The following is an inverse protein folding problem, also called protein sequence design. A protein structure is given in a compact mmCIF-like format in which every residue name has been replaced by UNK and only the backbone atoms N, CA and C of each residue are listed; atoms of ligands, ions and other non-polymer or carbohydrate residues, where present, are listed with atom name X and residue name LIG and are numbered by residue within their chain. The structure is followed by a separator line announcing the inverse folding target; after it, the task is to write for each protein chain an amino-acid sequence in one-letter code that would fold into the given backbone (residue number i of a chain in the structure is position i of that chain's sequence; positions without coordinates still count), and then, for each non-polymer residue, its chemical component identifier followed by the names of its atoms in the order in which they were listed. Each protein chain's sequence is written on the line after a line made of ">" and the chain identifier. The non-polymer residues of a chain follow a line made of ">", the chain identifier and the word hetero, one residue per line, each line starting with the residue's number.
data_IF_293570997350
#
_entry.id   IF_293570997350
#
_cell.length_a   1.000
_cell.length_b   1.000
_cell.length_c   1.000
_cell.angle_alpha   90.00
_cell.angle_beta   90.00
_cell.angle_gamma   90.00
#
_symmetry.space_group_name_H-M   'P 1'
#
loop_
_entity.id
_entity.type
_entity.pdbx_description
1 polymer ?
#
# COMPACT_ATOMS: atom_id res chain seq x y z
N UNK A 1 -0.51 15.73 42.01
CA UNK A 1 1.20 15.96 40.83
C UNK A 1 1.10 14.75 40.34
N UNK A 2 1.03 13.97 40.48
CA UNK A 2 1.36 12.66 39.83
C UNK A 2 0.35 12.13 38.38
N UNK A 3 -1.10 12.43 38.70
CA UNK A 3 -1.86 12.28 37.48
C UNK A 3 -1.34 13.46 36.69
N UNK A 4 -0.75 14.83 36.48
CA UNK A 4 -0.45 15.52 35.84
C UNK A 4 0.87 15.24 34.67
N UNK A 5 1.92 14.50 35.76
CA UNK A 5 2.99 14.61 35.23
C UNK A 5 2.96 13.21 34.32
N UNK A 6 2.12 12.04 34.40
CA UNK A 6 1.58 11.00 33.52
C UNK A 6 0.72 11.04 32.58
N UNK A 7 -0.04 12.29 32.64
CA UNK A 7 -0.89 12.59 31.49
C UNK A 7 0.26 13.42 30.35
N UNK A 8 0.94 14.49 31.06
CA UNK A 8 1.81 15.08 30.36
C UNK A 8 3.18 13.94 29.63
N UNK A 9 3.68 13.00 29.94
CA UNK A 9 4.19 12.15 29.74
C UNK A 9 3.76 11.08 28.50
N UNK A 10 2.28 10.93 28.87
CA UNK A 10 1.96 10.03 27.99
C UNK A 10 1.49 11.28 26.59
N UNK A 11 0.98 11.87 26.76
CA UNK A 11 1.09 13.35 25.65
C UNK A 11 1.81 13.59 24.82
N UNK A 12 2.89 13.67 25.39
CA UNK A 12 4.15 13.89 24.66
C UNK A 12 4.91 12.54 24.04
N UNK A 13 4.68 11.06 24.98
CA UNK A 13 4.65 10.51 23.96
C UNK A 13 4.03 9.77 22.32
N UNK A 14 2.44 10.34 22.44
CA UNK A 14 1.70 10.44 21.17
C UNK A 14 2.12 11.59 20.46
N UNK A 15 2.74 13.09 20.73
CA UNK A 15 3.46 13.58 20.02
C UNK A 15 4.48 13.24 19.15
N UNK A 16 5.38 12.30 19.75
CA UNK A 16 6.79 12.16 19.51
C UNK A 16 5.94 11.08 18.05
N UNK A 17 5.22 10.23 18.54
CA UNK A 17 4.68 9.02 17.44
C UNK A 17 4.05 9.58 16.27
N UNK A 18 3.48 10.96 16.99
CA UNK A 18 2.42 11.59 15.66
C UNK A 18 3.61 12.18 14.50
N UNK A 19 4.80 12.80 15.08
CA UNK A 19 5.63 13.28 14.18
C UNK A 19 6.61 12.61 13.86
N UNK A 20 7.00 10.96 14.31
CA UNK A 20 7.78 10.17 13.50
C UNK A 20 6.94 9.20 12.74
N UNK A 21 5.71 9.41 12.68
CA UNK A 21 4.50 8.21 11.58
C UNK A 21 4.86 8.61 10.28
N UNK A 22 5.74 9.45 9.60
CA UNK A 22 5.69 9.25 8.34
C UNK A 22 7.18 8.57 7.88
N UNK A 23 8.06 8.79 8.82
CA UNK A 23 9.36 7.57 8.96
C UNK A 23 9.01 6.28 9.26
N UNK A 24 7.92 6.00 9.85
CA UNK A 24 7.34 4.83 10.42
C UNK A 24 6.27 3.89 8.95
N UNK A 25 5.75 5.01 8.26
CA UNK A 25 5.00 4.20 7.61
C UNK A 25 5.46 2.93 6.76
N UNK A 26 5.15 2.28 6.23
CA UNK A 26 5.76 1.48 5.12
C UNK A 26 6.04 1.82 4.05
N UNK A 27 4.71 2.46 3.30
CA UNK A 27 5.14 3.49 1.97
C UNK A 27 4.10 4.78 2.26
N UNK A 28 4.84 5.71 0.98
CA UNK A 28 4.64 7.20 1.54
C UNK A 28 3.08 6.98 1.20
N UNK A 29 2.69 8.01 2.26
CA UNK A 29 0.80 7.82 2.33
C UNK A 29 0.86 8.56 1.33
N UNK A 30 1.24 10.12 0.48
CA UNK A 30 0.92 10.70 -0.46
C UNK A 30 0.85 10.48 -1.39
N UNK A 31 1.66 8.09 -1.93
CA UNK A 31 1.45 8.15 -3.08
C UNK A 31 0.09 7.23 -3.50
N UNK A 32 -0.13 7.72 -4.47
CA UNK A 32 -1.78 7.65 -5.46
C UNK A 32 -1.05 6.00 -6.64
N UNK A 33 -1.51 4.71 -5.88
CA UNK A 33 -0.30 3.55 -6.81
C UNK A 33 -1.75 3.27 -8.17
N UNK A 34 -2.75 2.86 -7.37
CA UNK A 34 -3.73 2.59 -8.26
C UNK A 34 -4.89 2.90 -8.07
N UNK A 35 -6.14 4.13 -8.09
CA UNK A 35 -7.17 4.59 -7.61
C UNK A 35 -8.36 3.56 -7.85
N UNK A 36 -8.27 2.66 -8.36
CA UNK A 36 -9.10 2.01 -9.18
C UNK A 36 -9.25 0.45 -8.19
N UNK A 37 -8.33 -0.19 -8.34
CA UNK A 37 -8.33 -1.51 -7.72
C UNK A 37 -7.41 -1.00 -5.95
N UNK A 38 -6.86 0.27 -5.23
CA UNK A 38 -6.43 0.38 -4.50
C UNK A 38 -7.47 1.38 -3.52
N UNK A 39 -8.56 1.42 -4.08
CA UNK A 39 -9.61 2.03 -3.41
C UNK A 39 -10.60 0.73 -1.92
N UNK A 40 -10.58 1.83 -1.07
CA UNK A 40 -11.61 1.04 0.23
C UNK A 40 -10.89 -0.63 0.34
N UNK A 41 -9.52 -0.95 0.52
CA UNK A 41 -8.94 -1.55 0.84
C UNK A 41 -9.06 -1.79 2.62
N UNK A 42 -9.49 -3.15 2.77
CA UNK A 42 -9.94 -2.88 4.77
C UNK A 42 -8.07 -3.09 5.16
N UNK A 43 -8.28 -2.97 6.69
CA UNK A 43 -7.07 -2.51 7.53
C UNK A 43 -6.22 -4.25 7.41
N UNK A 44 -5.03 -4.44 6.82
CA UNK A 44 -4.27 -5.47 7.45
C UNK A 44 -4.19 -6.39 5.57
N UNK A 45 -4.53 -5.67 4.71
CA UNK A 45 -4.51 -6.47 3.28
C UNK A 45 -3.85 -5.90 2.94
N UNK A 46 -3.28 -6.89 2.04
CA UNK A 46 -2.16 -7.01 0.83
C UNK A 46 -2.37 -7.05 -0.86
N UNK A 47 -1.65 -6.18 -1.24
CA UNK A 47 -1.41 -6.06 -2.69
C UNK A 47 -0.28 -6.47 -3.46
N UNK A 48 -0.34 -6.99 -4.94
CA UNK A 48 0.62 -6.92 -5.75
C UNK A 48 1.16 -5.69 -6.42
N UNK A 49 1.86 -4.94 -6.46
CA UNK A 49 2.00 -3.93 -7.27
C UNK A 49 2.83 -4.17 -8.38
N UNK A 50 2.24 -4.19 -9.88
CA UNK A 50 2.75 -3.84 -10.91
C UNK A 50 3.34 -2.93 -11.81
N UNK A 51 4.51 -2.37 -11.58
CA UNK A 51 5.04 -1.24 -12.29
C UNK A 51 5.01 -1.75 -13.49
N UNK A 52 4.45 -0.79 -14.47
CA UNK A 52 4.58 -1.12 -16.15
C UNK A 52 5.61 -0.11 -16.52
N UNK A 53 6.01 -0.34 -18.12
CA UNK A 53 6.83 0.70 -18.23
C UNK A 53 6.24 2.02 -18.34
N UNK A 54 5.25 2.39 -18.77
CA UNK A 54 4.87 3.61 -18.76
C UNK A 54 4.88 4.07 -17.22
N UNK A 55 5.62 3.55 -16.43
CA UNK A 55 5.49 4.04 -15.06
C UNK A 55 4.84 4.54 -13.93
N UNK A 56 3.12 3.80 -14.71
CA UNK A 56 2.03 3.68 -13.87
C UNK A 56 2.29 2.15 -12.71
N UNK A 57 1.17 2.27 -11.92
CA UNK A 57 1.49 0.68 -11.15
C UNK A 57 -0.17 0.26 -11.47
N UNK A 58 -0.01 -0.91 -11.49
CA UNK A 58 -1.38 -1.49 -11.21
C UNK A 58 -1.57 -2.55 -9.79
N UNK A 59 -2.20 -2.68 -8.64
CA UNK A 59 -2.58 -3.20 -7.76
C UNK A 59 -3.10 -4.86 -8.13
N UNK A 60 -2.89 -5.55 -7.61
CA UNK A 60 -3.38 -6.51 -8.08
C UNK A 60 -3.64 -7.74 -7.04
N UNK A 61 -4.90 -8.67 -6.84
CA UNK A 61 -5.02 -9.72 -5.49
C UNK A 61 -3.62 -10.65 -5.91
N UNK A 62 -3.69 -11.02 -6.53
CA UNK A 62 -2.45 -12.08 -7.14
C UNK A 62 -1.80 -12.11 -8.61
N UNK A 63 -0.63 -13.11 -8.70
CA UNK A 63 0.22 -12.82 -9.85
C UNK A 63 0.57 -14.15 -9.98
N UNK A 64 0.49 -14.73 -11.30
CA UNK A 64 0.96 -16.02 -11.35
C UNK A 64 1.84 -16.33 -13.04
N UNK A 65 3.12 -16.28 -13.00
CA UNK A 65 3.93 -16.48 -14.12
C UNK A 65 3.79 -17.95 -14.79
N UNK A 66 3.19 -17.52 -16.24
CA UNK A 66 3.28 -18.87 -16.83
C UNK A 66 3.83 -18.80 -18.27
N UNK A 67 5.06 -19.72 -18.67
CA UNK A 67 5.03 -19.18 -20.33
C UNK A 67 5.72 -18.15 -20.75
N UNK A 68 6.24 -17.61 -19.75
CA UNK A 68 6.54 -15.75 -19.98
C UNK A 68 5.79 -14.93 -20.25
N UNK A 69 4.49 -15.07 -19.71
CA UNK A 69 3.68 -14.20 -19.49
C UNK A 69 3.05 -13.78 -18.39
N UNK A 70 2.38 -12.78 -17.60
CA UNK A 70 2.31 -13.08 -16.37
C UNK A 70 0.53 -12.77 -16.07
N UNK A 71 0.04 -13.84 -15.34
CA UNK A 71 -1.56 -13.84 -15.20
C UNK A 71 -1.76 -12.98 -13.83
N UNK A 72 -2.62 -12.03 -13.89
CA UNK A 72 -3.12 -11.67 -12.57
C UNK A 72 -4.41 -11.53 -12.08
N UNK A 73 -4.54 -11.58 -11.05
CA UNK A 73 -6.19 -11.08 -10.89
C UNK A 73 -6.01 -9.79 -10.15
N UNK A 74 -7.34 -8.80 -10.99
CA UNK A 74 -6.97 -7.31 -10.45
C UNK A 74 -9.01 -6.94 -10.70
N UNK A 75 -9.64 -6.71 -9.66
CA UNK A 75 -11.11 -6.40 -9.57
C UNK A 75 -12.05 -7.64 -9.65
N UNK A 76 -11.72 -8.91 -9.15
CA UNK A 76 -12.01 -10.10 -9.37
C UNK A 76 -11.89 -10.45 -10.52
N UNK A 77 -11.12 -9.77 -11.61
CA UNK A 77 -10.90 -10.19 -13.35
C UNK A 77 -9.58 -11.02 -13.32
N UNK A 78 -9.35 -11.71 -14.57
CA UNK A 78 -8.15 -12.08 -14.95
C UNK A 78 -7.71 -11.68 -15.88
N UNK A 79 -6.17 -10.86 -15.81
CA UNK A 79 -5.32 -10.02 -16.94
C UNK A 79 -4.43 -10.91 -17.39
N UNK A 80 -3.88 -10.92 -18.43
CA UNK A 80 -2.46 -10.97 -19.15
C UNK A 80 -1.76 -10.14 -19.29
N UNK A 81 -0.79 -9.81 -18.75
CA UNK A 81 0.32 -9.06 -19.63
C UNK A 81 1.92 -9.70 -19.63
N UNK A 82 2.40 -9.53 -20.54
CA UNK A 82 3.69 -9.98 -21.20
C UNK A 82 5.05 -9.41 -20.14
N UNK A 83 5.68 -10.27 -20.08
CA UNK A 83 6.62 -10.29 -18.56
C UNK A 83 7.64 -8.60 -18.81
N UNK A 84 7.91 -8.79 -20.15
CA UNK A 84 8.83 -7.80 -20.54
C UNK A 84 8.00 -6.10 -20.07
N UNK A 85 6.77 -6.26 -20.30
CA UNK A 85 5.93 -4.79 -20.35
C UNK A 85 6.20 -4.34 -18.71
N UNK A 86 6.56 -5.19 -18.16
CA UNK A 86 7.12 -4.54 -16.28
C UNK A 86 8.36 -3.88 -16.71
N UNK A 87 8.27 -2.66 -15.99
CA UNK A 87 9.52 -1.80 -15.62
C UNK A 87 10.08 -2.28 -14.32
N UNK A 88 9.64 -2.92 -13.62
CA UNK A 88 10.19 -3.66 -12.21
C UNK A 88 9.45 -4.84 -11.94
N UNK A 89 10.28 -5.72 -11.26
CA UNK A 89 9.27 -6.83 -10.64
C UNK A 89 8.22 -6.76 -9.93
N UNK A 90 7.48 -7.60 -10.24
CA UNK A 90 6.27 -7.25 -9.10
C UNK A 90 6.54 -7.28 -7.19
N UNK A 91 6.07 -6.30 -6.96
CA UNK A 91 6.45 -6.38 -4.94
C UNK A 91 4.84 -6.30 -4.75
N UNK A 92 5.20 -7.23 -3.23
CA UNK A 92 4.12 -7.02 -2.46
C UNK A 92 4.16 -5.87 -1.63
N UNK A 93 2.56 -5.19 -1.12
CA UNK A 93 2.18 -4.16 -0.49
C UNK A 93 1.57 -4.36 0.62
N UNK A 94 1.88 -4.19 1.81
CA UNK A 94 1.06 -4.48 3.08
C UNK A 94 0.72 -2.83 3.75
N UNK A 95 -1.58 -2.88 3.98
CA UNK A 95 -1.75 -1.68 3.88
C UNK A 95 -2.25 -1.89 5.90
N UNK A 96 -1.51 -1.97 6.33
CA UNK A 96 -1.52 -1.79 7.79
C UNK A 96 -3.11 -0.90 8.49
N UNK A 97 -3.20 0.13 7.55
CA UNK A 97 -4.67 0.69 8.14
C UNK A 97 -5.80 0.96 6.93
N UNK A 98 -5.47 0.52 6.15
CA UNK A 98 -6.45 -0.06 4.71
C UNK A 98 -6.12 1.11 3.63
N UNK A 99 -6.87 1.36 2.85
CA UNK A 99 -7.19 2.75 1.67
C UNK A 99 -8.00 3.32 2.34
N UNK A 100 -7.84 4.63 1.59
CA UNK A 100 -8.93 5.70 1.40
C UNK A 100 -10.29 5.20 0.29
N UNK A 101 -10.94 6.54 0.00
CA UNK A 101 -11.43 6.25 -1.75
C UNK A 101 -10.38 6.63 -2.62
N UNK A 102 -9.27 7.33 -2.27
CA UNK A 102 -8.41 7.54 -3.83
C UNK A 102 -7.16 6.71 -3.76
N UNK A 103 -7.23 5.40 -3.05
CA UNK A 103 -6.26 4.67 -2.73
C UNK A 103 -5.54 5.07 -2.34
N UNK A 104 -4.87 5.78 -1.11
CA UNK A 104 -3.70 6.19 -0.45
C UNK A 104 -4.00 5.51 1.26
N UNK A 105 -2.85 4.98 1.36
CA UNK A 105 -2.52 4.35 2.91
C UNK A 105 -2.86 5.61 3.91
N UNK A 106 -3.75 5.03 4.52
CA UNK A 106 -4.17 6.00 5.97
C UNK A 106 -3.39 5.87 7.12
N UNK A 107 -2.20 5.42 6.46
CA UNK A 107 -1.26 5.18 7.52
C UNK A 107 -0.57 6.41 8.48
#
# INVERSE_FOLDING_TARGET
>A
MTILRSGAALLMLFAILAIAAPWLAPHDPNLQLDPAAGRFLPPGSSRVALTLGDGSTRLAESVSEQGGALSYLRLGTDHVLAADALAAPPRTLFFPLGTDQFGRDVA
#
